data_IF_219399129254
#
_entry.id   IF_219399129254
#
_cell.length_a   1.000
_cell.length_b   1.000
_cell.length_c   1.000
_cell.angle_alpha   90.00
_cell.angle_beta   90.00
_cell.angle_gamma   90.00
#
_symmetry.space_group_name_H-M   'P 1'
#
loop_
_entity.id
_entity.type
_entity.pdbx_description
1 polymer ?
#
# COMPACT_ATOMS: atom_id res chain seq x y z
N UNK A 1 23.20 -22.24 -2.68
CA UNK A 1 24.15 -21.94 -3.74
C UNK A 1 23.49 -20.67 -4.22
N UNK A 2 23.77 -19.32 -3.88
CA UNK A 2 23.30 -17.89 -3.74
C UNK A 2 24.05 -17.07 -3.44
N UNK A 3 25.06 -16.84 -4.25
CA UNK A 3 26.29 -15.44 -3.38
C UNK A 3 26.31 -14.80 -5.01
N UNK A 4 25.75 -14.35 -5.89
CA UNK A 4 26.98 -13.72 -6.77
C UNK A 4 26.66 -11.87 -6.07
N UNK A 5 27.93 -11.25 -5.69
CA UNK A 5 28.12 -10.49 -4.92
C UNK A 5 27.67 -9.19 -6.07
N UNK A 6 26.49 -8.68 -5.59
CA UNK A 6 25.89 -7.61 -6.83
C UNK A 6 26.95 -6.75 -5.87
N UNK A 7 27.79 -6.15 -7.00
CA UNK A 7 28.74 -4.56 -7.21
C UNK A 7 28.09 -3.38 -7.25
N UNK A 8 27.48 -3.02 -6.32
CA UNK A 8 26.40 -1.95 -6.34
C UNK A 8 27.14 -0.60 -6.61
N UNK A 9 28.06 -0.30 -7.08
CA UNK A 9 29.01 0.63 -7.48
C UNK A 9 28.82 1.13 -9.05
N UNK A 10 28.91 0.60 -9.68
CA UNK A 10 28.51 1.02 -11.38
C UNK A 10 27.91 2.12 -11.57
N UNK A 11 27.06 2.48 -11.09
CA UNK A 11 26.02 3.73 -11.39
C UNK A 11 26.47 4.97 -10.95
N UNK A 12 27.07 5.18 -10.19
CA UNK A 12 27.12 6.16 -9.50
C UNK A 12 28.75 6.48 -9.74
N UNK A 13 29.68 5.45 -9.80
CA UNK A 13 31.29 5.77 -10.27
C UNK A 13 31.71 7.41 -10.62
N UNK A 14 30.79 7.82 -11.71
CA UNK A 14 30.79 9.32 -12.06
C UNK A 14 30.54 10.35 -11.63
N UNK A 15 29.58 10.39 -10.18
CA UNK A 15 29.57 11.48 -9.15
C UNK A 15 30.76 10.89 -8.08
N UNK A 16 31.43 10.03 -7.80
CA UNK A 16 31.87 8.87 -6.73
C UNK A 16 33.31 10.10 -6.51
N UNK A 17 34.17 10.78 -7.57
CA UNK A 17 35.68 10.97 -7.65
C UNK A 17 35.89 11.60 -6.68
N UNK A 18 35.27 12.02 -5.63
CA UNK A 18 35.90 12.57 -3.89
C UNK A 18 35.13 11.12 -2.87
N UNK A 19 35.13 10.48 -3.12
CA UNK A 19 34.66 9.23 -2.36
C UNK A 19 33.94 9.41 -1.55
N UNK A 20 33.10 10.62 -1.56
CA UNK A 20 31.74 10.27 -0.40
C UNK A 20 30.38 10.15 -0.80
N UNK A 21 30.44 9.06 -1.80
CA UNK A 21 29.20 8.02 -1.68
C UNK A 21 29.35 7.36 -1.28
N UNK A 22 28.21 6.42 -0.15
CA UNK A 22 28.05 5.22 0.07
C UNK A 22 26.97 4.86 -0.10
N UNK A 23 26.25 3.02 -0.66
CA UNK A 23 25.24 2.82 -0.12
C UNK A 23 25.02 2.50 1.03
N UNK A 24 24.23 2.57 1.45
CA UNK A 24 23.22 2.52 2.53
C UNK A 24 22.41 1.11 2.13
N UNK A 25 22.52 -0.14 2.57
CA UNK A 25 22.26 -1.08 2.61
C UNK A 25 20.94 -0.84 3.16
N UNK A 26 19.82 -1.61 2.88
CA UNK A 26 17.90 -1.88 2.98
C UNK A 26 18.45 -2.18 4.30
N UNK A 27 17.38 -1.51 5.06
CA UNK A 27 17.17 -1.94 6.94
C UNK A 27 16.47 -3.27 6.68
N UNK A 28 15.53 -3.50 6.00
CA UNK A 28 14.55 -4.85 6.09
C UNK A 28 14.80 -5.79 6.52
N UNK A 29 14.17 -6.41 7.38
CA UNK A 29 14.78 -7.28 8.36
C UNK A 29 14.00 -8.42 7.86
N UNK A 30 14.56 -9.13 6.42
CA UNK A 30 13.84 -10.50 6.07
C UNK A 30 12.87 -11.39 6.70
N UNK A 31 13.94 -11.89 7.76
CA UNK A 31 13.26 -13.18 9.05
C UNK A 31 12.82 -12.35 10.01
N UNK A 32 12.44 -10.83 10.48
CA UNK A 32 11.25 -10.31 10.75
C UNK A 32 10.16 -10.16 10.01
N UNK A 33 10.04 -10.69 8.84
CA UNK A 33 9.05 -10.09 7.91
C UNK A 33 8.37 -11.97 7.84
N UNK A 34 9.36 -12.68 7.69
CA UNK A 34 9.01 -14.29 8.13
C UNK A 34 8.17 -14.69 9.35
N UNK A 35 9.02 -14.41 10.33
CA UNK A 35 8.06 -14.33 11.74
C UNK A 35 6.95 -13.78 11.99
N UNK A 36 6.78 -12.37 11.24
CA UNK A 36 5.30 -12.20 11.10
C UNK A 36 4.36 -12.63 10.60
N UNK A 37 4.83 -13.14 9.34
CA UNK A 37 4.14 -14.21 8.26
C UNK A 37 3.01 -15.49 9.11
N UNK A 38 4.31 -16.01 9.67
CA UNK A 38 3.66 -17.15 10.23
C UNK A 38 2.88 -16.81 11.42
N UNK A 39 3.32 -16.01 12.67
CA UNK A 39 2.32 -15.40 13.46
C UNK A 39 1.09 -14.81 13.42
N UNK A 40 0.52 -14.15 11.95
CA UNK A 40 -0.48 -13.66 11.55
C UNK A 40 -0.70 -13.86 10.56
N UNK A 41 -1.66 -15.19 10.56
CA UNK A 41 -2.83 -15.22 9.52
C UNK A 41 -3.72 -14.27 8.94
N UNK A 42 -3.60 -14.23 7.67
CA UNK A 42 -4.83 -13.41 6.63
C UNK A 42 -6.21 -13.41 7.43
N UNK A 43 -6.83 -13.83 7.92
CA UNK A 43 -7.87 -14.38 8.10
C UNK A 43 -8.62 -13.59 10.00
N UNK A 44 -7.36 -13.74 10.39
CA UNK A 44 -7.18 -13.14 12.27
C UNK A 44 -6.71 -11.82 11.65
N UNK A 45 -6.05 -11.22 11.17
CA UNK A 45 -5.86 -9.79 10.81
C UNK A 45 -6.78 -9.16 9.77
N UNK A 46 -7.52 -9.53 9.04
CA UNK A 46 -8.83 -9.44 8.50
C UNK A 46 -10.29 -9.17 9.53
N UNK A 47 -10.01 -9.90 10.56
CA UNK A 47 -11.09 -9.79 11.74
C UNK A 47 -10.04 -8.86 12.75
N UNK A 48 -9.42 -8.47 12.92
CA UNK A 48 -8.73 -7.78 13.62
C UNK A 48 -9.31 -5.92 13.52
N UNK A 49 -9.01 -5.74 12.12
CA UNK A 49 -9.21 -4.73 11.12
C UNK A 49 -10.78 -4.62 10.96
N UNK A 50 -11.73 -5.52 10.86
CA UNK A 50 -12.80 -5.57 11.06
C UNK A 50 -13.11 -5.70 9.42
N UNK A 51 -12.43 -6.25 8.42
CA UNK A 51 -12.51 -5.66 7.14
C UNK A 51 -12.98 -7.67 6.28
N UNK A 52 -13.87 -7.23 5.15
CA UNK A 52 -14.58 -8.34 4.87
C UNK A 52 -13.35 -9.98 4.82
N UNK A 53 -14.01 -10.88 5.33
CA UNK A 53 -12.88 -12.04 5.30
C UNK A 53 -12.80 -12.07 3.66
N UNK A 54 -14.03 -12.10 2.62
CA UNK A 54 -13.82 -12.82 1.25
C UNK A 54 -13.46 -11.85 0.03
N UNK A 55 -13.79 -10.31 0.85
CA UNK A 55 -13.13 -9.41 -0.13
C UNK A 55 -11.38 -9.45 -1.01
N UNK A 56 -11.45 -8.57 -1.97
CA UNK A 56 -10.37 -8.91 -2.34
C UNK A 56 -9.96 -7.02 -2.28
N UNK A 57 -8.68 -6.80 -1.37
CA UNK A 57 -8.31 -5.75 -0.85
C UNK A 57 -6.83 -4.88 -1.45
N UNK A 58 -7.22 -4.11 -2.16
CA UNK A 58 -6.10 -3.20 -2.64
C UNK A 58 -6.06 -1.77 -1.84
N UNK A 59 -4.17 -2.18 -1.61
CA UNK A 59 -4.50 -1.45 0.27
C UNK A 59 -2.93 -0.24 -0.79
N UNK A 60 -3.20 0.73 -0.37
CA UNK A 60 -2.38 1.79 -0.34
C UNK A 60 -1.80 2.14 1.27
N UNK A 61 -0.73 2.19 0.96
CA UNK A 61 -0.13 2.11 3.06
C UNK A 61 0.36 3.34 2.49
N UNK A 62 0.10 4.60 3.63
CA UNK A 62 1.63 5.54 3.69
C UNK A 62 0.47 7.11 4.25
N UNK A 63 1.21 7.82 5.12
CA UNK A 63 0.56 8.98 5.32
C UNK A 63 -0.43 9.75 4.37
N UNK A 64 -1.58 9.86 4.40
CA UNK A 64 -2.14 10.93 3.26
C UNK A 64 -1.99 12.12 3.45
N UNK A 65 -0.75 12.18 2.45
CA UNK A 65 -0.30 13.75 1.94
C UNK A 65 -0.23 13.95 0.36
N UNK A 66 -0.03 15.09 0.06
CA UNK A 66 -0.48 15.35 -1.30
C UNK A 66 0.77 15.00 -1.92
N UNK A 67 1.98 14.38 -1.98
CA UNK A 67 2.99 14.10 -2.65
C UNK A 67 3.23 12.38 -2.96
N UNK A 68 1.88 11.64 -2.28
CA UNK A 68 1.90 10.15 -1.64
C UNK A 68 0.92 10.06 -3.09
N UNK A 69 0.56 10.30 -4.39
CA UNK A 69 -0.78 10.01 -5.52
C UNK A 69 -1.90 9.47 -4.76
N UNK A 70 -2.16 9.55 -3.82
CA UNK A 70 -3.64 8.95 -2.90
C UNK A 70 -4.88 9.62 -4.26
N UNK A 71 -4.65 10.43 -4.71
CA UNK A 71 -5.62 11.23 -5.58
C UNK A 71 -5.76 10.49 -7.23
N UNK A 72 -4.12 10.25 -7.34
CA UNK A 72 -4.43 8.95 -8.54
C UNK A 72 -5.07 7.92 -8.13
N UNK A 73 -4.76 7.15 -7.06
CA UNK A 73 -5.41 5.89 -6.25
C UNK A 73 -6.86 5.84 -6.66
N UNK A 74 -7.39 7.32 -6.04
CA UNK A 74 -9.11 7.31 -6.39
C UNK A 74 -9.54 7.27 -8.06
N UNK A 75 -8.69 7.94 -8.34
CA UNK A 75 -8.96 7.76 -10.51
C UNK A 75 -8.99 6.44 -10.62
N UNK A 76 -8.23 5.89 -10.42
CA UNK A 76 -7.95 4.38 -10.82
C UNK A 76 -9.29 3.12 -10.30
N UNK A 77 -9.87 3.74 -8.99
CA UNK A 77 -10.74 3.36 -8.61
C UNK A 77 -12.08 3.72 -9.62
N UNK A 78 -12.35 5.06 -9.68
CA UNK A 78 -13.13 5.28 -10.69
C UNK A 78 -13.05 4.80 -12.23
N UNK A 79 -11.85 4.71 -12.89
CA UNK A 79 -11.88 3.83 -13.82
C UNK A 79 -12.09 2.15 -14.18
N UNK A 80 -11.90 2.25 -12.72
CA UNK A 80 -12.04 0.26 -12.50
C UNK A 80 -13.44 0.19 -12.14
N UNK A 81 -14.34 0.92 -11.61
CA UNK A 81 -15.47 0.51 -11.16
C UNK A 81 -16.59 -0.02 -11.78
N UNK A 82 -16.53 -0.16 -13.45
CA UNK A 82 -17.14 -0.53 -14.27
C UNK A 82 -17.07 -1.66 -14.63
N UNK A 83 -15.50 -1.82 -14.65
CA UNK A 83 -15.04 -3.38 -15.33
C UNK A 83 -15.05 -4.31 -14.44
N UNK A 84 -14.46 -3.89 -12.94
CA UNK A 84 -14.25 -4.80 -12.05
C UNK A 84 -15.06 -5.76 -12.07
N UNK A 85 -17.05 -5.36 -11.95
CA UNK A 85 -17.93 -6.30 -12.14
C UNK A 85 -17.93 -7.29 -13.14
N UNK A 86 -17.26 -6.58 -14.44
CA UNK A 86 -17.65 -7.46 -15.65
C UNK A 86 -17.09 -8.39 -15.38
N UNK A 87 -15.41 -8.31 -15.43
CA UNK A 87 -14.34 -9.52 -15.26
C UNK A 87 -14.54 -10.53 -13.77
N UNK A 88 -15.14 -10.30 -12.83
CA UNK A 88 -15.01 -10.63 -11.60
C UNK A 88 -16.44 -10.29 -10.92
N UNK A 89 -17.73 -10.90 -11.48
CA UNK A 89 -18.83 -11.18 -11.19
C UNK A 89 -19.02 -11.93 -9.70
N UNK A 90 -19.71 -11.13 -9.10
CA UNK A 90 -19.99 -11.26 -7.23
C UNK A 90 -18.88 -11.21 -6.54
N UNK A 91 -17.84 -11.03 -6.92
CA UNK A 91 -16.40 -10.24 -6.37
C UNK A 91 -16.47 -9.18 -5.43
N UNK A 92 -16.80 -9.28 -4.28
CA UNK A 92 -16.31 -7.85 -3.81
C UNK A 92 -14.63 -7.13 -3.59
N UNK A 93 -14.57 -6.36 -4.34
CA UNK A 93 -13.13 -5.39 -4.41
C UNK A 93 -13.35 -4.88 -3.80
N UNK A 94 -12.37 -4.07 -2.40
CA UNK A 94 -11.92 -2.92 -1.89
C UNK A 94 -10.94 -2.18 -1.82
N UNK A 95 -10.62 -0.70 -1.74
CA UNK A 95 -9.76 0.08 -1.99
C UNK A 95 -9.15 0.55 -1.15
N UNK A 96 -8.20 -0.08 -0.03
CA UNK A 96 -8.03 0.84 1.37
C UNK A 96 -7.09 1.72 1.43
N UNK A 97 -6.96 2.95 1.89
CA UNK A 97 -6.14 3.93 2.26
C UNK A 97 -5.72 4.01 3.36
N UNK A 98 -4.88 3.34 3.49
CA UNK A 98 -3.99 3.78 4.80
C UNK A 98 -3.17 4.81 5.81
N UNK A 99 -3.13 5.79 7.00
CA UNK A 99 -2.46 6.51 6.48
C UNK A 99 -3.20 8.20 6.79
N UNK A 100 -4.76 7.87 6.93
CA UNK A 100 -5.35 9.03 7.46
C UNK A 100 -5.15 9.72 8.41
N UNK A 101 -5.34 11.19 7.84
CA UNK A 101 -5.02 12.37 8.84
C UNK A 101 -5.41 13.81 8.78
N UNK A 102 -6.05 13.79 9.92
CA UNK A 102 -7.05 15.10 9.76
C UNK A 102 -6.01 15.90 9.39
N UNK A 103 -7.05 16.74 8.19
CA UNK A 103 -6.16 17.93 7.55
C UNK A 103 -6.87 18.34 6.15
N UNK A 104 -6.39 19.10 5.35
CA UNK A 104 -7.11 20.00 4.19
C UNK A 104 -6.86 18.61 3.37
N UNK A 105 -5.89 17.97 3.00
CA UNK A 105 -5.45 17.25 1.82
C UNK A 105 -6.86 15.54 2.17
N UNK A 106 -6.80 15.04 2.96
CA UNK A 106 -7.73 14.55 3.62
C UNK A 106 -8.79 14.78 3.02
N UNK A 107 -9.65 15.96 3.56
CA UNK A 107 -11.24 16.65 3.48
C UNK A 107 -11.45 16.22 1.80
N UNK A 108 -10.11 17.11 1.02
CA UNK A 108 -10.45 17.08 -0.25
C UNK A 108 -10.45 16.12 -1.08
N UNK A 109 -9.78 15.03 -0.45
CA UNK A 109 -9.74 13.27 -0.95
C UNK A 109 -11.32 13.13 -0.77
N UNK A 110 -11.51 13.18 0.13
CA UNK A 110 -13.03 12.49 0.93
C UNK A 110 -14.61 13.63 -0.08
N UNK A 111 -14.00 14.54 -0.09
CA UNK A 111 -14.76 15.16 -1.19
C UNK A 111 -14.51 14.60 -2.80
N UNK A 112 -13.33 14.48 -3.24
CA UNK A 112 -13.35 13.61 -4.63
C UNK A 112 -13.81 12.51 -4.82
N UNK A 113 -13.94 11.31 -3.48
CA UNK A 113 -15.03 9.84 -3.22
C UNK A 113 -16.31 9.92 -3.35
N UNK A 114 -16.88 11.54 -2.37
CA UNK A 114 -17.99 11.81 -2.06
C UNK A 114 -18.95 12.18 -3.86
N UNK A 115 -17.92 12.77 -4.38
CA UNK A 115 -18.18 13.70 -5.91
C UNK A 115 -18.48 12.54 -6.93
N UNK A 116 -17.56 11.34 -6.64
CA UNK A 116 -17.79 9.95 -7.92
C UNK A 116 -18.69 9.00 -7.93
N UNK A 117 -19.35 9.03 -6.37
CA UNK A 117 -19.56 7.98 -5.56
C UNK A 117 -18.85 6.96 -5.29
N UNK A 118 -17.72 7.09 -4.67
CA UNK A 118 -17.07 6.22 -4.51
C UNK A 118 -17.15 5.64 -2.81
N UNK A 119 -17.52 6.08 -2.02
CA UNK A 119 -17.82 5.57 -0.47
C UNK A 119 -17.76 4.31 -0.11
N UNK A 120 -18.41 3.42 -1.38
CA UNK A 120 -18.70 1.97 -0.99
C UNK A 120 -17.53 1.24 -1.01
N UNK A 121 -16.43 1.46 -1.74
CA UNK A 121 -15.91 1.18 -2.97
C UNK A 121 -13.81 2.00 -2.11
N UNK A 122 -13.96 2.86 -1.90
CA UNK A 122 -12.93 3.59 -1.23
C UNK A 122 -12.69 4.13 -0.03
N UNK A 123 -11.76 3.00 0.76
CA UNK A 123 -12.34 2.99 2.34
C UNK A 123 -11.13 3.98 3.23
N UNK A 124 -11.25 4.98 3.25
CA UNK A 124 -9.76 5.26 4.67
C UNK A 124 -9.51 5.21 5.94
N UNK A 125 -8.66 4.51 6.12
CA UNK A 125 -8.54 3.86 7.02
C UNK A 125 -7.48 4.54 8.41
N UNK A 126 -6.93 5.10 9.45
CA UNK A 126 -6.57 6.02 10.19
C UNK A 126 -4.89 5.41 10.21
N UNK A 127 -4.59 6.43 10.29
CA UNK A 127 -2.98 6.29 11.15
C UNK A 127 -2.44 5.37 11.74
N UNK A 128 -1.66 4.51 11.56
CA UNK A 128 -1.60 3.12 12.52
C UNK A 128 -0.04 2.74 12.71
N UNK A 129 0.71 2.28 13.17
CA UNK A 129 2.02 1.39 13.25
C UNK A 129 2.09 0.28 13.17
N UNK A 130 0.69 -0.24 12.87
CA UNK A 130 0.52 -1.64 12.01
C UNK A 130 0.50 -2.05 11.23
N UNK A 131 1.23 -1.38 9.78
CA UNK A 131 1.69 -1.57 9.11
C UNK A 131 1.62 -2.72 8.49
N UNK A 132 2.25 -3.75 8.96
CA UNK A 132 3.15 -4.58 8.33
C UNK A 132 1.44 -5.79 8.40
N UNK A 133 0.10 -5.81 8.93
CA UNK A 133 -1.03 -6.24 8.79
C UNK A 133 -1.32 -6.15 7.53
N UNK A 134 -1.37 -4.50 7.00
CA UNK A 134 -1.74 -4.35 5.59
C UNK A 134 -1.08 -4.43 4.49
N UNK A 135 0.15 -4.65 4.73
CA UNK A 135 1.46 -5.52 3.81
C UNK A 135 0.87 -6.47 3.48
N UNK A 136 0.62 -7.30 5.07
CA UNK A 136 0.31 -9.10 5.00
C UNK A 136 -1.45 -9.11 4.91
N UNK A 137 -2.21 -8.35 4.69
CA UNK A 137 -3.43 -8.81 4.11
C UNK A 137 -3.63 -8.34 2.56
N UNK A 138 -3.29 -7.17 2.19
CA UNK A 138 -3.13 -6.82 0.74
C UNK A 138 -3.31 -8.05 -0.42
N UNK A 139 -3.70 -8.07 -1.17
CA UNK A 139 -4.08 -8.85 -2.61
C UNK A 139 -3.63 -7.96 -3.51
N UNK A 140 -3.29 -7.11 -3.59
CA UNK A 140 -2.56 -6.25 -4.44
C UNK A 140 -1.86 -4.76 -3.62
N UNK A 141 -0.75 -4.55 -3.75
CA UNK A 141 -0.43 -3.10 -3.19
C UNK A 141 -0.42 -2.16 -4.22
N UNK A 142 -0.22 -0.89 -3.63
CA UNK A 142 -0.28 -0.07 -4.11
C UNK A 142 0.96 0.92 -3.53
N UNK A 143 1.45 2.07 -4.28
CA UNK A 143 2.54 2.95 -3.54
C UNK A 143 2.60 4.69 -4.38
#
# INVERSE_FOLDING_TARGET
MYSRPIHPVEFFNELGDKGNFVLLPSWVGAKRIDAFIDANPVPDLRSKHRLDPEAVLVINVGSVCERKGQHIFIQAVDLLRSELPVLYPGKKIQFLMVGARPGLFLETLKDEIARLGLEDLAIFLPETGDIFDFYRMADVFTC
#
